data_IF_603833043763
#
_entry.id   IF_603833043763
#
_cell.length_a   1.000
_cell.length_b   1.000
_cell.length_c   1.000
_cell.angle_alpha   90.00
_cell.angle_beta   90.00
_cell.angle_gamma   90.00
#
_symmetry.space_group_name_H-M   'P 1'
#
loop_
_entity.id
_entity.type
_entity.pdbx_description
1 polymer ?
#
# COMPACT_ATOMS: atom_id res chain seq x y z
N UNK A 1 1.99 40.89 -31.31
CA UNK A 1 3.39 41.56 -30.62
C UNK A 1 3.42 41.10 -28.80
N UNK A 2 4.35 39.78 -28.77
CA UNK A 2 4.69 39.22 -28.06
C UNK A 2 3.86 38.35 -27.09
N UNK A 3 4.05 36.65 -27.26
CA UNK A 3 5.22 35.84 -26.96
C UNK A 3 5.42 36.22 -25.98
N UNK A 4 4.67 34.23 -25.44
CA UNK A 4 5.53 33.07 -24.88
C UNK A 4 5.91 33.14 -23.27
N UNK A 5 5.69 32.68 -22.90
CA UNK A 5 6.45 32.35 -20.92
C UNK A 5 5.93 30.98 -20.83
N UNK A 6 5.55 29.91 -21.35
CA UNK A 6 5.28 28.61 -20.91
C UNK A 6 6.79 28.88 -20.78
N UNK A 7 6.64 28.51 -18.62
CA UNK A 7 7.97 28.18 -18.11
C UNK A 7 8.12 26.82 -17.41
N UNK A 8 8.69 26.24 -18.11
CA UNK A 8 9.19 24.59 -18.25
C UNK A 8 9.66 25.01 -17.26
N UNK A 9 9.16 24.35 -16.14
CA UNK A 9 10.18 23.48 -14.38
C UNK A 9 11.02 22.57 -15.76
N UNK A 10 12.13 23.37 -15.25
CA UNK A 10 13.65 22.15 -15.83
C UNK A 10 13.72 21.72 -14.39
N UNK A 11 13.78 20.63 -14.74
CA UNK A 11 13.40 19.17 -13.57
C UNK A 11 14.89 19.23 -12.93
N UNK A 12 15.48 19.68 -12.06
CA UNK A 12 16.69 19.33 -11.61
C UNK A 12 16.18 17.94 -10.96
N UNK A 13 16.35 16.85 -11.56
CA UNK A 13 16.92 15.74 -11.63
C UNK A 13 17.97 15.28 -11.30
N UNK A 14 17.98 14.81 -10.47
CA UNK A 14 19.95 14.43 -10.36
C UNK A 14 19.58 12.91 -10.96
N UNK A 15 20.23 12.70 -12.16
CA UNK A 15 20.30 11.06 -12.58
C UNK A 15 20.97 10.29 -11.60
N UNK A 16 21.93 10.23 -11.02
CA UNK A 16 22.85 10.10 -10.09
C UNK A 16 21.80 9.43 -8.93
N UNK A 17 20.33 9.85 -8.32
CA UNK A 17 19.77 9.63 -7.55
C UNK A 17 19.13 8.64 -8.02
N UNK A 18 18.12 8.84 -8.73
CA UNK A 18 17.58 8.13 -9.79
C UNK A 18 18.16 7.00 -10.11
N UNK A 19 19.30 6.67 -10.54
CA UNK A 19 20.05 5.59 -10.78
C UNK A 19 20.05 4.42 -9.23
N UNK A 20 20.26 5.39 -8.26
CA UNK A 20 20.68 5.03 -6.97
C UNK A 20 19.36 3.78 -6.22
N UNK A 21 18.14 4.85 -6.77
CA UNK A 21 16.93 4.05 -6.19
C UNK A 21 16.47 2.54 -7.62
N UNK A 22 16.98 3.19 -8.63
CA UNK A 22 17.10 2.00 -9.09
C UNK A 22 17.72 0.80 -9.14
N UNK A 23 19.11 0.69 -8.46
CA UNK A 23 19.64 -0.16 -8.06
C UNK A 23 18.89 -0.95 -7.01
N UNK A 24 18.01 0.26 -5.91
CA UNK A 24 17.69 -0.14 -4.50
C UNK A 24 16.40 -0.90 -4.91
N UNK A 25 15.53 -0.66 -5.67
CA UNK A 25 14.34 -1.46 -6.21
C UNK A 25 14.85 -2.75 -6.75
N UNK A 26 15.71 -2.73 -7.55
CA UNK A 26 15.94 -4.01 -8.36
C UNK A 26 16.74 -4.90 -7.20
N UNK A 27 17.60 -4.36 -6.30
CA UNK A 27 17.84 -5.66 -5.28
C UNK A 27 16.43 -6.06 -4.36
N UNK A 28 15.55 -5.45 -4.61
CA UNK A 28 14.39 -5.84 -3.41
C UNK A 28 13.75 -7.16 -4.39
N UNK A 29 13.98 -7.15 -5.74
CA UNK A 29 13.44 -8.56 -6.58
C UNK A 29 14.08 -9.57 -5.88
N UNK A 30 15.23 -9.49 -5.59
CA UNK A 30 16.57 -10.76 -5.39
C UNK A 30 16.59 -11.30 -3.87
N UNK A 31 16.50 -12.11 -3.47
CA UNK A 31 17.14 -12.23 -1.55
C UNK A 31 18.57 -12.25 -1.59
N UNK A 32 19.45 -12.29 -2.73
CA UNK A 32 20.74 -12.24 -2.77
C UNK A 32 21.22 -11.91 -4.20
N UNK A 33 22.08 -11.14 -4.46
CA UNK A 33 22.10 -11.04 -6.67
C UNK A 33 23.68 -10.34 -6.41
N UNK A 34 24.82 -11.42 -7.74
CA UNK A 34 25.93 -10.75 -8.06
C UNK A 34 25.28 -9.46 -8.76
N UNK A 35 26.76 -9.21 -9.09
CA UNK A 35 26.66 -7.27 -9.72
C UNK A 35 26.33 -7.39 -11.03
N UNK A 36 26.76 -8.71 -12.00
CA UNK A 36 26.34 -8.88 -13.22
C UNK A 36 25.09 -9.36 -13.73
N UNK A 37 24.09 -10.00 -12.53
CA UNK A 37 22.86 -11.01 -12.52
C UNK A 37 22.14 -9.19 -12.50
N UNK A 38 22.31 -8.52 -11.26
CA UNK A 38 21.45 -7.33 -11.29
C UNK A 38 22.01 -6.24 -12.29
N UNK A 39 23.02 -5.94 -12.60
CA UNK A 39 23.14 -5.24 -14.05
C UNK A 39 22.39 -5.86 -15.15
N UNK A 40 22.83 -6.72 -15.72
CA UNK A 40 21.42 -7.42 -16.69
C UNK A 40 19.98 -7.27 -16.56
N UNK A 41 19.81 -7.65 -15.05
CA UNK A 41 18.44 -7.02 -14.41
C UNK A 41 17.91 -5.78 -14.91
N UNK A 42 18.61 -4.70 -14.74
CA UNK A 42 18.88 -3.19 -14.78
C UNK A 42 18.56 -2.60 -15.70
N UNK A 43 19.36 -3.23 -16.81
CA UNK A 43 19.88 -2.94 -18.07
C UNK A 43 21.20 -1.81 -18.31
N UNK A 44 21.82 -2.11 -16.67
CA UNK A 44 22.89 -0.76 -16.47
C UNK A 44 24.06 -1.48 -16.53
N UNK A 45 25.43 -0.67 -17.01
CA UNK A 45 26.36 -1.27 -17.21
C UNK A 45 26.81 -1.88 -16.06
N UNK A 46 27.55 -3.08 -15.87
CA UNK A 46 28.51 -3.54 -14.95
C UNK A 46 28.98 -2.79 -13.79
N UNK A 47 30.00 -1.66 -14.76
CA UNK A 47 30.69 -0.83 -13.55
C UNK A 47 29.85 -0.25 -12.86
N UNK A 48 28.47 1.04 -13.69
CA UNK A 48 27.58 1.76 -12.85
C UNK A 48 27.33 0.59 -11.53
N UNK A 49 26.62 -0.15 -12.00
CA UNK A 49 26.04 -1.31 -10.94
C UNK A 49 27.30 -1.36 -9.95
N UNK A 50 28.05 -1.62 -9.90
CA UNK A 50 29.24 -1.97 -8.83
C UNK A 50 29.84 -0.59 -7.93
N UNK A 51 29.46 0.30 -8.65
CA UNK A 51 29.62 1.58 -7.96
C UNK A 51 28.64 1.96 -7.08
N UNK A 52 27.52 1.80 -7.66
CA UNK A 52 26.47 2.30 -6.95
C UNK A 52 26.07 1.36 -5.44
N UNK A 53 26.15 -0.06 -5.75
CA UNK A 53 26.54 -1.36 -4.96
C UNK A 53 27.55 -1.06 -3.78
N UNK A 54 29.01 -0.37 -4.06
CA UNK A 54 29.97 -0.26 -3.31
C UNK A 54 28.97 0.99 -2.48
N UNK A 55 29.12 1.89 -2.99
CA UNK A 55 28.27 3.58 -2.32
C UNK A 55 27.37 3.27 -1.07
N UNK A 56 26.47 2.80 -1.67
CA UNK A 56 25.48 1.97 -0.41
C UNK A 56 25.89 1.08 0.69
N UNK A 57 26.76 -0.17 0.05
CA UNK A 57 27.45 -0.95 1.12
C UNK A 57 27.89 -0.04 1.83
N UNK A 58 29.00 1.36 1.85
CA UNK A 58 29.56 2.37 2.43
C UNK A 58 28.70 2.98 3.19
N UNK A 59 27.78 2.78 2.55
CA UNK A 59 26.62 4.21 3.38
C UNK A 59 25.84 3.09 4.88
N UNK A 60 25.83 2.12 4.63
CA UNK A 60 25.03 0.78 5.38
C UNK A 60 23.72 0.33 4.64
N UNK A 61 23.54 1.00 3.40
CA UNK A 61 22.10 0.32 2.98
C UNK A 61 22.21 -1.19 2.38
N UNK A 62 23.19 -1.60 2.05
CA UNK A 62 23.53 -2.68 1.39
C UNK A 62 24.62 -3.52 2.20
N UNK A 63 24.50 -4.83 2.06
CA UNK A 63 25.14 -5.93 2.34
C UNK A 63 25.82 -6.50 1.72
N UNK A 64 27.42 -7.18 1.65
CA UNK A 64 27.96 -7.51 0.25
C UNK A 64 28.14 -8.81 1.09
N UNK A 65 28.22 -9.94 0.52
CA UNK A 65 28.47 -11.09 1.44
C UNK A 65 28.85 -12.21 0.15
N UNK A 66 30.51 -12.18 0.12
CA UNK A 66 31.20 -12.66 -0.69
C UNK A 66 30.88 -12.00 -2.38
N UNK A 67 30.38 -11.31 -2.49
CA UNK A 67 30.09 -10.57 -3.89
C UNK A 67 28.63 -10.70 -4.12
N UNK A 68 27.99 -11.18 -3.17
CA UNK A 68 26.22 -11.44 -3.46
C UNK A 68 25.70 -10.63 -2.42
N UNK A 69 25.34 -9.51 -2.97
CA UNK A 69 24.66 -7.89 -2.37
C UNK A 69 23.26 -8.36 -2.12
N UNK A 70 22.58 -7.88 -1.10
CA UNK A 70 21.15 -7.45 -0.36
C UNK A 70 21.01 -6.50 -0.17
N UNK A 71 19.88 -5.81 0.21
CA UNK A 71 19.22 -4.56 0.88
C UNK A 71 19.92 -4.96 2.55
N UNK A 72 20.47 -3.85 3.65
CA UNK A 72 20.46 -4.14 4.96
C UNK A 72 19.51 -3.41 5.61
N UNK A 73 19.45 -4.12 6.77
CA UNK A 73 18.51 -3.43 7.45
C UNK A 73 18.27 -1.94 8.05
N UNK A 74 19.08 -1.18 7.39
CA UNK A 74 19.25 0.38 7.28
C UNK A 74 17.49 1.00 6.66
N UNK A 75 17.11 0.07 5.91
CA UNK A 75 15.76 0.56 5.83
C UNK A 75 14.97 0.42 6.39
N UNK A 76 14.80 -0.90 7.20
CA UNK A 76 13.89 -1.50 8.25
C UNK A 76 14.06 -0.30 9.45
N UNK A 77 15.13 0.22 9.47
CA UNK A 77 15.14 1.17 10.77
C UNK A 77 14.46 2.48 10.32
N UNK A 78 14.93 3.09 8.98
CA UNK A 78 13.97 4.26 8.78
C UNK A 78 12.21 3.90 8.22
N UNK A 79 12.05 3.23 8.19
CA UNK A 79 10.74 2.76 7.90
C UNK A 79 9.87 3.00 9.18
N UNK A 80 10.47 2.09 9.79
CA UNK A 80 10.18 1.51 11.17
C UNK A 80 10.15 3.01 11.86
N UNK A 81 10.76 4.14 11.72
CA UNK A 81 11.02 5.23 12.44
C UNK A 81 9.38 6.54 11.87
N UNK A 82 9.23 5.99 10.57
CA UNK A 82 8.35 6.86 10.39
C UNK A 82 6.99 6.33 10.73
N UNK A 83 6.68 4.82 10.42
CA UNK A 83 5.60 4.25 11.19
C UNK A 83 5.30 4.87 12.26
N UNK A 84 6.84 4.92 13.27
CA UNK A 84 6.24 4.83 14.60
C UNK A 84 6.51 6.40 15.29
N UNK A 85 6.26 7.63 13.93
CA UNK A 85 6.30 8.79 14.41
C UNK A 85 4.34 9.58 14.29
N UNK A 86 3.64 7.88 13.05
CA UNK A 86 2.48 8.27 12.61
C UNK A 86 1.61 7.93 13.78
N UNK A 87 0.90 9.40 14.31
CA UNK A 87 -0.28 9.15 15.47
C UNK A 87 -1.25 8.28 15.18
N UNK A 88 -2.08 7.88 13.68
CA UNK A 88 -2.72 6.91 12.95
C UNK A 88 -2.25 5.53 13.67
N UNK A 89 -1.04 4.98 13.15
CA UNK A 89 -0.39 3.70 13.85
C UNK A 89 -0.47 3.82 15.35
N UNK A 90 -0.09 4.75 15.91
CA UNK A 90 -0.46 4.68 17.03
C UNK A 90 -1.76 4.32 17.60
N UNK A 91 -2.72 4.99 17.53
CA UNK A 91 -4.38 4.65 18.05
C UNK A 91 -4.74 3.50 17.14
N UNK A 92 -4.31 2.67 16.20
CA UNK A 92 -4.63 2.08 15.48
C UNK A 92 -4.03 0.36 15.78
N UNK A 93 -2.79 0.38 15.92
CA UNK A 93 -2.27 -0.88 16.05
C UNK A 93 -2.80 -1.56 17.66
N UNK A 94 -3.57 -1.60 18.36
CA UNK A 94 -3.69 -2.35 19.55
C UNK A 94 -5.14 -2.65 18.68
N UNK A 95 -6.20 -2.55 17.93
CA UNK A 95 -7.43 -2.16 17.49
C UNK A 95 -7.32 -3.28 16.66
N UNK A 96 -6.73 -3.19 15.67
CA UNK A 96 -6.48 -4.22 14.26
C UNK A 96 -5.60 -5.75 15.05
N UNK A 97 -4.83 -5.22 16.14
CA UNK A 97 -4.33 -6.58 16.38
C UNK A 97 -5.77 -7.66 17.11
N UNK A 98 -6.49 -6.79 18.19
CA UNK A 98 -7.84 -7.57 18.70
C UNK A 98 -8.09 -7.80 17.37
N UNK A 99 -9.06 -6.71 16.59
CA UNK A 99 -9.47 -7.17 14.98
C UNK A 99 -9.27 -8.27 14.50
N UNK A 100 -7.94 -8.97 14.43
CA UNK A 100 -7.38 -10.52 13.57
C UNK A 100 -8.07 -11.52 14.40
N UNK A 101 -7.39 -11.41 15.80
CA UNK A 101 -7.54 -12.19 16.62
C UNK A 101 -9.11 -12.26 16.87
N UNK A 102 -10.05 -11.78 16.89
CA UNK A 102 -11.30 -11.73 17.49
C UNK A 102 -12.29 -12.59 16.01
N UNK A 103 -11.65 -12.04 14.57
CA UNK A 103 -12.36 -12.33 13.16
C UNK A 103 -11.81 -14.20 12.80
N UNK A 104 -10.29 -14.24 13.61
CA UNK A 104 -9.14 -15.05 12.85
C UNK A 104 -9.16 -14.83 11.33
N UNK A 105 -8.97 -14.06 11.10
CA UNK A 105 -8.41 -13.90 10.04
C UNK A 105 -7.61 -12.30 9.77
N UNK A 106 -7.06 -12.66 9.31
CA UNK A 106 -5.76 -11.14 8.51
C UNK A 106 -6.49 -10.05 8.71
N UNK A 107 -6.31 -8.81 9.49
CA UNK A 107 -6.76 -7.25 9.94
C UNK A 107 -5.58 -6.09 9.43
N UNK A 108 -5.69 -5.42 8.70
CA UNK A 108 -4.99 -4.81 7.88
C UNK A 108 -5.37 -3.22 7.84
N UNK A 109 -4.28 -2.49 8.15
CA UNK A 109 -4.37 -0.67 7.88
C UNK A 109 -4.16 -0.32 6.84
N UNK A 110 -4.50 0.36 5.88
CA UNK A 110 -3.83 1.41 4.63
C UNK A 110 -4.18 2.49 5.22
N UNK A 111 -3.56 3.50 4.20
CA UNK A 111 -2.91 5.06 3.95
C UNK A 111 -3.22 5.22 2.25
N UNK A 112 -3.12 6.50 2.40
CA UNK A 112 -2.93 6.98 0.61
C UNK A 112 -2.02 7.50 0.70
N UNK A 113 -1.00 7.36 -0.43
CA UNK A 113 0.03 8.03 -0.35
C UNK A 113 0.84 8.13 -1.87
N UNK A 114 0.44 9.02 -2.71
CA UNK A 114 0.66 9.11 -3.92
C UNK A 114 -0.08 8.75 -4.98
N UNK A 115 -1.56 8.80 -4.69
CA UNK A 115 -2.29 8.15 -5.22
C UNK A 115 -2.64 6.24 -5.18
N UNK A 116 -1.76 5.97 -4.14
CA UNK A 116 -1.58 4.57 -3.63
C UNK A 116 -2.16 4.18 -2.62
N UNK A 117 -2.41 2.90 -2.39
CA UNK A 117 -2.71 2.53 -1.17
C UNK A 117 -1.20 1.76 -0.76
N UNK A 118 -0.90 2.05 0.45
CA UNK A 118 0.29 2.14 1.14
C UNK A 118 -0.35 1.07 2.41
N UNK A 119 0.10 -0.20 2.98
CA UNK A 119 0.05 -1.03 3.68
C UNK A 119 0.81 -0.78 4.49
N UNK A 120 0.29 0.24 5.91
CA UNK A 120 0.81 0.59 7.06
C UNK A 120 0.86 -0.37 7.90
N UNK A 121 0.17 -1.36 8.30
CA UNK A 121 -0.05 -2.11 9.31
C UNK A 121 -0.99 -3.21 8.89
N UNK A 122 -0.29 -4.54 9.11
CA UNK A 122 -0.95 -5.80 9.02
C UNK A 122 -0.78 -6.76 10.57
N UNK A 123 -1.91 -7.30 10.51
CA UNK A 123 -2.04 -8.33 12.33
C UNK A 123 -2.50 -9.51 11.40
N UNK A 124 -2.17 -10.76 12.02
CA UNK A 124 -2.32 -12.18 11.85
C UNK A 124 -2.55 -12.55 12.56
N UNK A 125 -3.42 -13.58 12.32
CA UNK A 125 -3.89 -14.68 13.71
C UNK A 125 -2.81 -15.87 13.35
N UNK A 126 -2.53 -16.56 14.16
CA UNK A 126 -1.40 -17.77 14.47
C UNK A 126 -1.49 -18.71 13.84
N UNK A 127 -2.87 -19.12 12.47
CA UNK A 127 -3.14 -20.05 12.25
C UNK A 127 -3.53 -19.58 10.96
N UNK A 128 -3.34 -18.15 10.67
CA UNK A 128 -4.25 -17.90 9.93
C UNK A 128 -3.18 -18.45 8.03
N UNK A 129 -3.83 -18.39 6.45
CA UNK A 129 -3.58 -18.05 5.81
C UNK A 129 -2.88 -16.82 5.29
N UNK A 130 -1.51 -16.87 4.97
CA UNK A 130 -0.39 -15.49 5.38
C UNK A 130 -0.90 -14.69 3.57
N UNK A 131 -1.45 -13.22 4.13
CA UNK A 131 -1.12 -12.60 2.91
C UNK A 131 0.26 -11.81 2.84
N UNK A 132 1.13 -12.06 2.37
CA UNK A 132 2.87 -12.02 2.25
C UNK A 132 2.88 -10.65 1.58
N UNK A 133 2.02 -9.90 1.77
CA UNK A 133 1.94 -8.21 1.94
C UNK A 133 2.75 -7.62 2.95
N UNK A 134 3.89 -6.95 2.32
CA UNK A 134 4.61 -6.72 3.40
C UNK A 134 4.35 -5.14 4.08
N UNK A 135 3.95 -4.92 5.16
CA UNK A 135 4.12 -3.42 5.26
C UNK A 135 4.99 -2.30 5.09
N UNK A 136 4.32 -1.46 4.28
CA UNK A 136 5.20 -0.30 3.31
C UNK A 136 4.70 -0.98 1.77
N UNK A 137 4.43 -1.91 1.35
CA UNK A 137 3.90 -2.04 0.28
C UNK A 137 2.65 -1.35 -0.36
N UNK A 138 3.19 -0.55 -1.64
CA UNK A 138 2.42 0.29 -2.29
C UNK A 138 1.93 -0.68 -3.10
N UNK A 139 -0.13 -0.21 -3.43
CA UNK A 139 -0.14 -0.67 -5.07
C UNK A 139 -1.36 -0.12 -5.03
N UNK A 140 -2.07 -0.20 -6.61
CA UNK A 140 -3.16 0.66 -7.04
C UNK A 140 -4.45 0.27 -6.04
N UNK A 141 -5.03 1.78 -6.09
CA UNK A 141 -6.48 1.81 -5.05
C UNK A 141 -7.43 1.14 -5.66
N UNK A 142 -7.57 0.76 -6.96
CA UNK A 142 -8.45 -0.48 -6.92
C UNK A 142 -8.43 -1.39 -7.04
N UNK A 143 -7.46 -1.61 -6.66
CA UNK A 143 -7.42 -3.57 -6.65
C UNK A 143 -7.39 -3.84 -5.18
N UNK A 144 -7.95 -3.23 -4.09
CA UNK A 144 -7.87 -3.77 -2.73
C UNK A 144 -9.08 -3.03 -1.95
N UNK A 145 -9.87 -3.51 -1.40
CA UNK A 145 -10.77 -3.14 -0.52
C UNK A 145 -10.99 -2.10 0.34
N UNK A 146 -9.37 -1.52 1.18
CA UNK A 146 -8.28 -0.83 1.51
C UNK A 146 -8.32 0.12 0.75
N UNK A 147 -8.08 0.79 -0.71
CA UNK A 147 -8.17 1.51 -1.69
C UNK A 147 -9.24 1.56 -1.86
N UNK A 148 -10.09 1.15 -2.37
CA UNK A 148 -11.54 1.46 -3.00
C UNK A 148 -12.07 2.26 -1.52
N UNK A 149 -12.08 1.97 -0.60
CA UNK A 149 -12.05 2.69 0.92
C UNK A 149 -12.03 3.83 0.83
N UNK A 150 -10.43 3.99 0.80
CA UNK A 150 -10.09 5.32 0.76
C UNK A 150 -10.95 6.24 -0.42
N UNK A 151 -10.83 5.46 -1.70
CA UNK A 151 -11.04 6.41 -3.13
C UNK A 151 -12.26 6.88 -2.85
N UNK A 152 -13.00 6.47 -2.52
CA UNK A 152 -14.81 6.64 -1.66
C UNK A 152 -14.96 7.77 -1.12
N UNK A 153 -14.22 8.36 -0.12
CA UNK A 153 -13.65 9.23 0.41
C UNK A 153 -13.82 10.61 -0.47
N UNK A 154 -13.03 9.88 -1.57
CA UNK A 154 -12.75 11.41 -2.42
C UNK A 154 -13.63 12.27 -3.51
N UNK A 155 -13.17 13.58 -3.54
CA UNK A 155 -13.77 14.06 -4.66
C UNK A 155 -14.36 13.02 -5.86
N UNK A 156 -14.54 13.36 -7.15
CA UNK A 156 -14.40 12.79 -8.20
C UNK A 156 -13.26 13.15 -9.32
N UNK A 157 -13.34 15.06 -9.08
CA UNK A 157 -12.07 15.17 -9.50
C UNK A 157 -10.43 14.55 -8.82
N UNK A 158 -10.68 14.33 -8.08
CA UNK A 158 -9.47 13.71 -7.20
C UNK A 158 -9.29 12.06 -7.74
N UNK A 159 -10.29 11.59 -7.44
CA UNK A 159 -10.38 9.93 -8.39
C UNK A 159 -9.90 10.02 -9.61
N UNK A 160 -10.33 11.00 -10.59
CA UNK A 160 -9.99 10.99 -11.88
C UNK A 160 -8.21 11.44 -11.61
N UNK A 161 -8.15 12.65 -11.11
CA UNK A 161 -6.43 12.69 -11.07
C UNK A 161 -5.68 11.07 -10.55
N UNK A 162 -6.13 10.15 -9.99
CA UNK A 162 -5.46 9.09 -9.11
C UNK A 162 -5.33 8.05 -10.19
N UNK A 163 -6.48 8.07 -10.93
CA UNK A 163 -6.94 7.58 -12.04
C UNK A 163 -6.20 7.81 -13.75
N UNK A 164 -5.29 8.91 -13.51
CA UNK A 164 -4.98 9.88 -14.65
C UNK A 164 -3.74 9.63 -14.09
N UNK A 165 -3.07 9.32 -13.40
CA UNK A 165 -1.59 9.21 -12.89
C UNK A 165 -1.57 7.86 -12.80
N UNK A 166 -1.96 6.77 -12.48
CA UNK A 166 -1.52 5.43 -12.49
C UNK A 166 -2.32 4.52 -13.44
N UNK A 167 -3.24 4.59 -13.72
CA UNK A 167 -4.06 4.08 -14.76
C UNK A 167 -5.20 3.01 -13.86
N UNK A 168 -6.18 2.33 -14.19
CA UNK A 168 -6.41 1.17 -13.73
C UNK A 168 -6.14 -0.07 -14.79
N UNK A 169 -4.50 -0.66 -14.60
CA UNK A 169 -4.49 -1.75 -14.82
C UNK A 169 -5.20 -3.16 -14.35
N UNK A 170 -4.93 -4.17 -14.83
CA UNK A 170 -5.42 -5.40 -14.35
C UNK A 170 -4.50 -6.51 -13.64
N UNK A 171 -4.77 -6.75 -12.81
CA UNK A 171 -4.31 -7.88 -11.78
C UNK A 171 -4.43 -9.27 -11.75
N UNK A 172 -6.51 -9.29 -12.08
CA UNK A 172 -6.51 -10.54 -12.32
C UNK A 172 -7.74 -10.40 -13.31
N UNK A 173 -8.58 -11.26 -13.79
CA UNK A 173 -9.84 -11.27 -14.47
C UNK A 173 -11.07 -10.74 -14.03
N UNK A 174 -11.03 -10.52 -12.55
CA UNK A 174 -12.14 -9.67 -11.99
C UNK A 174 -11.74 -8.08 -11.51
N UNK A 175 -10.20 -8.27 -11.77
CA UNK A 175 -10.00 -6.53 -11.54
C UNK A 175 -11.15 -5.26 -12.21
N UNK A 176 -11.28 -4.02 -11.44
CA UNK A 176 -11.83 -3.39 -12.09
C UNK A 176 -11.10 -2.38 -12.80
N UNK A 177 -11.25 -2.43 -14.29
CA UNK A 177 -10.30 -1.71 -15.06
C UNK A 177 -10.50 -0.92 -16.39
N UNK A 178 -12.40 -0.49 -15.44
CA UNK A 178 -13.08 0.52 -16.65
C UNK A 178 -13.40 1.56 -15.75
N UNK A 179 -13.28 3.22 -15.72
CA UNK A 179 -13.64 4.25 -15.43
C UNK A 179 -14.68 4.40 -14.61
N UNK A 180 -15.76 4.38 -15.73
CA UNK A 180 -17.15 4.28 -15.29
C UNK A 180 -17.35 3.33 -14.70
N UNK A 181 -17.23 1.86 -14.23
CA UNK A 181 -17.22 0.94 -13.69
C UNK A 181 -16.93 1.05 -11.78
N UNK A 182 -15.40 1.75 -11.88
CA UNK A 182 -14.84 1.99 -10.69
C UNK A 182 -15.72 3.39 -10.35
N UNK A 183 -16.16 4.47 -11.21
CA UNK A 183 -17.46 5.44 -10.23
C UNK A 183 -18.47 4.46 -9.64
N UNK A 184 -19.20 3.69 -10.54
CA UNK A 184 -20.26 3.16 -9.77
C UNK A 184 -19.60 1.82 -8.65
N UNK A 185 -18.56 1.27 -8.81
CA UNK A 185 -18.36 0.62 -7.50
C UNK A 185 -18.09 1.87 -6.16
N UNK A 186 -17.43 2.80 -6.17
CA UNK A 186 -17.20 4.31 -5.34
C UNK A 186 -18.81 4.48 -5.24
N UNK A 187 -19.62 4.94 -5.56
CA UNK A 187 -21.09 5.10 -5.11
C UNK A 187 -21.66 4.07 -4.02
N UNK A 188 -21.50 2.65 -4.98
CA UNK A 188 -22.03 1.68 -3.76
C UNK A 188 -21.34 1.75 -2.70
N UNK A 189 -20.12 2.11 -2.61
CA UNK A 189 -19.39 1.96 -1.16
C UNK A 189 -19.84 3.49 -0.47
N UNK A 190 -20.34 4.42 -1.03
CA UNK A 190 -20.71 5.63 -0.03
C UNK A 190 -21.97 5.18 0.01
N UNK A 191 -22.91 4.64 -0.23
CA UNK A 191 -24.24 4.23 0.08
C UNK A 191 -23.57 3.12 1.16
N UNK A 192 -22.91 2.31 1.38
CA UNK A 192 -22.88 1.17 2.03
C UNK A 192 -22.19 1.51 3.35
N UNK A 193 -21.14 2.31 2.98
CA UNK A 193 -20.14 2.49 4.12
C UNK A 193 -19.11 1.53 4.16
N UNK A 194 -18.81 0.61 3.59
CA UNK A 194 -17.49 -0.61 3.13
C UNK A 194 -17.37 -0.77 1.75
N UNK A 195 -16.53 -0.97 1.58
CA UNK A 195 -15.85 -1.47 0.26
C UNK A 195 -15.26 -3.28 0.23
N UNK A 196 -15.65 -3.72 -0.67
CA UNK A 196 -15.65 -5.01 -1.31
C UNK A 196 -14.28 -5.29 -1.96
N UNK A 197 -13.51 -6.16 -1.72
CA UNK A 197 -12.49 -6.91 -2.53
C UNK A 197 -13.00 -8.49 -3.23
N UNK A 198 -13.19 -8.60 -4.22
CA UNK A 198 -13.20 -10.03 -4.52
C UNK A 198 -12.38 -10.76 -5.67
N UNK A 199 -10.94 -11.04 -5.12
CA UNK A 199 -10.36 -11.98 -6.41
C UNK A 199 -9.66 -10.79 -7.03
N UNK A 200 -10.23 -9.41 -7.15
CA UNK A 200 -9.79 -8.58 -7.59
C UNK A 200 -7.71 -8.06 -7.86
N UNK A 201 -7.75 -8.13 -6.64
CA UNK A 201 -5.64 -8.27 -6.56
C UNK A 201 -5.29 -9.39 -6.71
N UNK A 202 -6.05 -10.57 -6.00
CA UNK A 202 -5.34 -11.45 -6.03
C UNK A 202 -6.30 -12.85 -6.67
N UNK A 203 -6.57 -13.96 -7.34
CA UNK A 203 -7.72 -15.21 -7.31
C UNK A 203 -7.42 -15.67 -6.24
N UNK A 204 -8.61 -15.94 -5.35
CA UNK A 204 -9.00 -16.67 -3.63
C UNK A 204 -9.12 -15.61 -2.71
N UNK A 205 -8.61 -14.33 -2.80
CA UNK A 205 -8.55 -13.63 -1.54
C UNK A 205 -9.95 -12.93 -1.65
N UNK A 206 -10.47 -12.41 -0.68
CA UNK A 206 -12.00 -11.42 -0.30
C UNK A 206 -11.27 -10.51 0.60
N UNK A 207 -11.74 -9.63 0.57
CA UNK A 207 -11.87 -8.38 1.63
C UNK A 207 -12.50 -7.73 1.60
N UNK A 208 -13.18 -6.93 2.89
CA UNK A 208 -13.84 -6.14 3.42
C UNK A 208 -13.50 -4.63 3.98
N UNK A 209 -13.69 -3.92 3.33
CA UNK A 209 -12.83 -2.55 3.90
C UNK A 209 -13.99 -1.13 4.54
N UNK A 210 -13.30 -0.83 5.54
CA UNK A 210 -14.37 0.67 6.32
C UNK A 210 -12.76 1.94 6.10
N UNK A 211 -13.67 3.28 5.68
CA UNK A 211 -12.88 4.16 5.70
C UNK A 211 -12.78 4.54 7.12
N UNK A 212 -11.40 5.12 7.65
CA UNK A 212 -11.22 5.34 9.09
C UNK A 212 -11.34 7.22 8.89
N UNK A 213 -12.00 7.75 9.41
CA UNK A 213 -12.38 8.91 9.17
C UNK A 213 -12.08 10.39 10.21
N UNK A 214 -11.97 11.16 10.16
CA UNK A 214 -11.60 12.48 11.31
C UNK A 214 -12.44 13.28 11.05
N UNK A 215 -13.11 13.25 12.26
CA UNK A 215 -13.98 15.04 11.88
C UNK A 215 -13.44 16.41 11.12
N UNK A 216 -12.49 16.38 11.87
CA UNK A 216 -11.95 17.75 11.33
C UNK A 216 -11.15 17.75 10.08
N UNK A 217 -10.64 16.67 9.34
CA UNK A 217 -10.53 16.59 7.97
C UNK A 217 -10.94 15.97 7.27
N UNK A 218 -11.95 16.97 5.57
CA UNK A 218 -12.75 16.39 4.79
C UNK A 218 -12.15 14.84 4.40
N UNK A 219 -10.61 14.08 4.23
CA UNK A 219 -10.18 13.31 3.93
C UNK A 219 -9.91 12.27 4.72
N UNK A 220 -10.29 10.91 3.90
CA UNK A 220 -10.21 10.29 4.92
C UNK A 220 -8.45 9.81 5.47
N UNK A 221 -8.16 9.19 6.49
CA UNK A 221 -7.14 9.38 7.52
C UNK A 221 -6.40 8.09 7.24
N UNK A 222 -7.28 7.04 6.85
CA UNK A 222 -6.92 5.62 6.58
C UNK A 222 -7.85 4.63 5.99
N UNK A 223 -7.62 3.54 6.12
CA UNK A 223 -8.86 2.78 6.10
C UNK A 223 -8.44 1.23 6.94
N UNK A 224 -9.48 0.38 7.19
CA UNK A 224 -9.29 -0.62 8.19
C UNK A 224 -9.63 -2.06 7.20
N UNK A 225 -9.26 -3.17 7.43
CA UNK A 225 -9.72 -4.27 6.16
C UNK A 225 -9.42 -5.25 7.25
N UNK A 226 -10.35 -6.36 7.32
CA UNK A 226 -10.44 -8.07 7.17
C UNK A 226 -10.01 -8.39 5.89
N UNK A 227 -9.19 -9.17 5.63
CA UNK A 227 -8.89 -9.70 4.46
C UNK A 227 -8.04 -11.26 4.36
N UNK A 228 -8.65 -12.40 3.89
CA UNK A 228 -8.95 -13.92 3.83
C UNK A 228 -9.59 -14.60 2.82
N UNK A 229 -9.17 -16.17 2.68
CA UNK A 229 -9.78 -17.36 1.55
C UNK A 229 -11.12 -17.22 1.46
N UNK A 230 -11.38 -16.10 -0.02
CA UNK A 230 -12.79 -16.47 0.02
C UNK A 230 -13.91 -17.20 0.20
N UNK A 231 -13.02 -18.72 0.43
CA UNK A 231 -14.17 -19.56 1.23
C UNK A 231 -14.75 -19.65 2.48
N UNK A 232 -13.58 -18.84 3.03
CA UNK A 232 -14.18 -18.53 4.77
C UNK A 232 -14.72 -16.95 4.94
N UNK A 233 -14.61 -16.04 4.23
CA UNK A 233 -15.05 -14.68 3.96
C UNK A 233 -15.89 -14.50 2.77
N UNK A 234 -17.06 -15.38 2.58
CA UNK A 234 -18.17 -15.66 1.57
C UNK A 234 -19.38 -14.57 2.17
N UNK A 235 -20.23 -14.21 1.53
CA UNK A 235 -21.31 -13.19 1.84
C UNK A 235 -22.49 -13.79 2.69
N UNK A 236 -22.51 -14.98 3.47
CA UNK A 236 -22.98 -15.24 5.15
C UNK A 236 -21.67 -15.05 5.90
N UNK A 237 -20.58 -14.74 5.65
CA UNK A 237 -19.73 -14.60 6.61
C UNK A 237 -19.89 -13.11 7.08
N UNK A 238 -19.91 -12.54 5.98
CA UNK A 238 -20.02 -10.43 6.06
C UNK A 238 -21.02 -10.36 6.75
N UNK A 239 -22.63 -11.25 7.08
CA UNK A 239 -23.78 -11.35 7.37
C UNK A 239 -23.27 -11.66 9.08
N UNK A 240 -22.50 -12.95 9.04
CA UNK A 240 -22.15 -13.28 10.42
C UNK A 240 -21.45 -12.95 11.35
N UNK A 241 -21.24 -11.42 11.58
CA UNK A 241 -20.73 -10.62 12.50
C UNK A 241 -19.48 -10.04 12.04
N UNK A 242 -18.58 -10.21 11.31
CA UNK A 242 -17.69 -9.34 10.75
C UNK A 242 -17.47 -7.91 9.97
N UNK A 243 -18.42 -7.86 9.72
CA UNK A 243 -18.72 -6.40 8.92
C UNK A 243 -18.77 -5.78 10.90
N UNK A 244 -19.39 -6.00 11.78
CA UNK A 244 -19.66 -5.35 13.02
C UNK A 244 -18.84 -5.18 13.60
N UNK A 245 -17.75 -6.06 13.45
CA UNK A 245 -16.53 -5.91 14.12
C UNK A 245 -15.70 -5.38 13.67
N UNK A 246 -15.50 -5.03 12.12
CA UNK A 246 -14.70 -4.28 11.75
C UNK A 246 -14.93 -2.40 12.22
N UNK A 247 -16.63 -2.75 11.88
CA UNK A 247 -16.83 -1.42 12.20
C UNK A 247 -16.73 -0.61 14.02
N UNK A 248 -16.87 -1.53 14.95
CA UNK A 248 -16.95 -1.26 16.09
C UNK A 248 -15.24 -0.91 16.48
N UNK A 249 -14.02 -1.62 15.32
CA UNK A 249 -12.75 -1.59 15.64
C UNK A 249 -12.20 -0.43 14.94
N UNK A 250 -13.28 0.50 13.95
CA UNK A 250 -13.00 1.31 13.29
C UNK A 250 -13.16 2.58 14.18
N UNK A 251 -14.54 2.92 15.05
CA UNK A 251 -14.85 3.87 15.50
C UNK A 251 -13.75 3.75 16.75
N UNK A 252 -13.25 2.86 17.59
CA UNK A 252 -12.36 3.05 18.50
C UNK A 252 -11.07 3.32 18.02
N UNK A 253 -10.50 3.56 16.83
CA UNK A 253 -10.17 3.83 16.25
C UNK A 253 -10.05 5.63 16.07
N UNK A 254 -11.01 5.56 15.11
CA UNK A 254 -11.24 6.97 15.19
C UNK A 254 -11.69 7.95 16.77
N UNK A 255 -11.87 7.36 18.09
CA UNK A 255 -11.90 8.40 18.66
C UNK A 255 -10.46 8.36 19.31
N UNK A 256 -9.61 7.34 19.60
CA UNK A 256 -8.36 6.97 20.04
C UNK A 256 -7.37 7.80 19.32
N UNK A 257 -7.83 8.15 17.91
CA UNK A 257 -7.12 9.56 17.15
C UNK A 257 -7.36 10.71 17.08
N UNK A 258 -8.48 10.92 17.62
CA UNK A 258 -9.04 12.36 18.11
C UNK A 258 -7.84 12.66 19.04
N UNK A 259 -7.81 11.88 20.26
CA UNK A 259 -7.12 12.30 21.67
C UNK A 259 -4.85 11.87 21.50
N UNK A 260 -5.13 11.73 20.43
CA UNK A 260 -3.57 11.96 20.04
C UNK A 260 -3.16 13.24 19.45
#
# INVERSE_FOLDING_TARGET
MAQDGASGSSEHNIQAVHTMFTVVDGLREFDSVGVSELASALELPKSTTFVYLKTLEEAGYVVNDGGEYRLGLRFLELGGSIRQRLRLFQAAKQEIDELSSQVGEVANLGVMEDGQRVLLYTSQPSDGMFDNAPTGEFTNMHWTALGKALLSQLSDERVDAVVDQHGLPSATDATITERDALFAELETIRDTGYAIEDQERREGVKAVAIPVRYSDDPDPVAAAAISGPKRRLGDDSLDDGILDRLREAVNIIELSYKHY
#
